data_IF_695153822176
#
_entry.id   IF_695153822176
#
_cell.length_a   1.000
_cell.length_b   1.000
_cell.length_c   1.000
_cell.angle_alpha   90.00
_cell.angle_beta   90.00
_cell.angle_gamma   90.00
#
_symmetry.space_group_name_H-M   'P 1'
#
loop_
_entity.id
_entity.type
_entity.pdbx_description
1 polymer ?
#
# COMPACT_ATOMS: atom_id res chain seq x y z
N UNK A 1 -17.91 -29.32 -17.92
CA UNK A 1 -16.38 -28.95 -17.17
C UNK A 1 -16.02 -28.25 -15.74
N UNK A 2 -15.56 -28.46 -14.67
CA UNK A 2 -15.45 -27.73 -13.43
C UNK A 2 -14.45 -26.73 -13.98
N UNK A 3 -14.43 -25.64 -13.61
CA UNK A 3 -13.09 -24.69 -13.61
C UNK A 3 -12.75 -24.74 -12.03
N UNK A 4 -12.13 -25.24 -11.93
CA UNK A 4 -11.34 -25.29 -10.51
C UNK A 4 -10.65 -24.37 -10.61
N UNK A 5 -11.23 -22.98 -10.03
CA UNK A 5 -10.62 -21.89 -9.97
C UNK A 5 -9.58 -22.10 -8.48
N UNK A 6 -8.48 -21.78 -8.53
CA UNK A 6 -7.38 -21.73 -7.40
C UNK A 6 -8.19 -20.29 -6.52
N UNK A 7 -8.64 -20.60 -5.59
CA UNK A 7 -8.55 -19.29 -4.48
C UNK A 7 -7.51 -18.28 -4.51
N UNK A 8 -7.42 -17.34 -5.25
CA UNK A 8 -6.46 -16.21 -5.20
C UNK A 8 -6.97 -15.48 -4.23
N UNK A 9 -5.72 -15.73 -3.12
CA UNK A 9 -6.48 -14.69 -1.88
C UNK A 9 -5.06 -13.10 -2.12
N UNK A 10 -5.89 -12.45 -1.83
CA UNK A 10 -5.10 -10.81 -1.15
C UNK A 10 -4.50 -11.35 0.10
N UNK A 11 -3.09 -11.35 0.45
CA UNK A 11 -2.86 -11.30 1.99
C UNK A 11 -2.64 -9.59 2.34
N UNK A 12 -2.57 -9.21 4.19
CA UNK A 12 -2.38 -8.24 3.98
C UNK A 12 -1.34 -8.71 5.82
N UNK A 13 -0.40 -8.01 5.42
CA UNK A 13 0.14 -7.92 6.65
C UNK A 13 0.72 -6.30 7.34
N UNK A 14 0.38 -6.12 9.00
CA UNK A 14 0.98 -4.86 8.95
C UNK A 14 2.25 -4.70 9.70
N UNK A 15 3.05 -3.83 9.74
CA UNK A 15 4.08 -4.04 11.17
C UNK A 15 4.52 -2.51 11.49
N UNK A 16 4.93 -2.00 12.66
CA UNK A 16 5.39 -1.32 12.90
C UNK A 16 7.06 -1.06 12.68
N UNK A 17 7.74 -0.62 11.56
CA UNK A 17 8.83 -0.97 11.26
C UNK A 17 9.85 -0.35 12.31
N UNK A 18 9.68 1.40 12.94
CA UNK A 18 10.68 1.56 13.42
C UNK A 18 10.05 2.47 14.30
N UNK A 19 10.13 2.46 16.29
CA UNK A 19 9.84 3.69 17.21
C UNK A 19 11.50 3.77 17.48
N UNK A 20 11.47 5.16 17.38
CA UNK A 20 12.74 5.88 17.89
C UNK A 20 11.74 6.82 18.15
N UNK A 21 12.38 7.92 19.36
CA UNK A 21 11.96 9.17 19.68
C UNK A 21 10.54 9.26 19.23
N UNK A 22 9.39 8.91 19.64
CA UNK A 22 8.05 9.36 18.46
C UNK A 22 7.96 9.45 17.91
N UNK A 23 8.60 8.56 16.87
CA UNK A 23 8.21 8.75 15.55
C UNK A 23 8.00 7.13 14.99
N UNK A 24 6.74 7.33 14.84
CA UNK A 24 5.87 5.76 14.67
C UNK A 24 5.92 5.26 13.05
N UNK A 25 6.64 4.54 12.49
CA UNK A 25 5.92 4.35 10.87
C UNK A 25 5.34 2.48 10.16
N UNK A 26 4.68 2.94 10.18
CA UNK A 26 3.77 1.76 9.57
C UNK A 26 4.08 1.13 8.44
N UNK A 27 4.19 -0.67 8.15
CA UNK A 27 4.04 -1.14 6.89
C UNK A 27 2.73 -1.84 6.77
N UNK A 28 2.15 -1.67 5.21
CA UNK A 28 1.05 -2.25 5.11
C UNK A 28 1.70 -3.02 3.91
N UNK A 29 1.78 -4.55 4.05
CA UNK A 29 2.42 -5.19 2.75
C UNK A 29 1.10 -5.69 2.62
N UNK A 30 0.87 -5.96 1.07
CA UNK A 30 0.04 -6.37 0.09
C UNK A 30 0.68 -7.70 -0.64
N UNK A 31 0.35 -8.72 -0.54
CA UNK A 31 0.73 -9.81 -1.79
C UNK A 31 -0.49 -10.64 -2.07
N UNK A 32 -0.39 -11.81 -3.47
CA UNK A 32 -1.11 -12.42 -4.09
C UNK A 32 -1.27 -11.70 -5.80
N UNK A 33 -2.39 -12.15 -6.16
CA UNK A 33 -2.69 -12.07 -7.58
C UNK A 33 -4.25 -11.62 -7.50
N UNK A 34 -4.35 -10.11 -7.86
CA UNK A 34 -5.41 -9.44 -7.70
C UNK A 34 -6.10 -9.55 -9.76
N UNK A 35 -7.32 -10.48 -9.22
CA UNK A 35 -7.99 -10.97 -10.70
C UNK A 35 -9.27 -10.36 -11.16
N UNK A 36 -10.02 -9.39 -11.56
CA UNK A 36 -11.55 -9.60 -11.91
C UNK A 36 -11.75 -10.81 -11.49
N UNK A 37 -12.78 -11.15 -10.69
CA UNK A 37 -14.03 -11.88 -11.03
C UNK A 37 -15.21 -11.40 -11.47
N UNK A 38 -16.62 -12.26 -11.78
CA UNK A 38 -17.82 -11.88 -11.73
C UNK A 38 -18.07 -11.36 -10.35
N UNK A 39 -17.12 -11.00 -9.15
CA UNK A 39 -17.44 -10.29 -8.03
C UNK A 39 -16.28 -9.49 -8.11
N UNK A 40 -15.71 -8.88 -8.93
CA UNK A 40 -14.40 -8.08 -8.80
C UNK A 40 -14.42 -7.03 -8.06
N UNK A 41 -15.20 -6.83 -6.53
CA UNK A 41 -14.65 -6.03 -5.54
C UNK A 41 -14.36 -6.09 -4.76
N UNK A 42 -14.17 -7.74 -4.13
CA UNK A 42 -14.09 -8.21 -3.06
C UNK A 42 -12.30 -7.61 -2.28
N UNK A 43 -11.46 -8.03 -3.17
CA UNK A 43 -10.12 -7.74 -2.82
C UNK A 43 -10.19 -6.55 -2.99
N UNK A 44 -10.32 -5.56 -3.92
CA UNK A 44 -10.17 -4.43 -3.99
C UNK A 44 -11.18 -3.32 -2.62
N UNK A 45 -12.28 -3.99 -2.37
CA UNK A 45 -12.78 -3.47 -0.98
C UNK A 45 -12.29 -4.18 0.55
N UNK A 46 -11.21 -5.04 0.20
CA UNK A 46 -10.28 -5.93 1.15
C UNK A 46 -8.91 -4.47 1.22
N UNK A 47 -8.53 -4.65 0.51
CA UNK A 47 -7.34 -3.69 0.53
C UNK A 47 -7.87 -2.22 0.81
N UNK A 48 -8.76 -1.48 0.34
CA UNK A 48 -9.44 -0.18 1.05
C UNK A 48 -9.82 -0.17 2.40
N UNK A 49 -11.02 -1.61 2.89
CA UNK A 49 -10.77 -1.37 4.23
C UNK A 49 -9.47 -1.43 5.21
N UNK A 50 -8.40 -2.45 4.70
CA UNK A 50 -6.74 -2.34 5.55
C UNK A 50 -6.31 -0.96 5.40
N UNK A 51 -6.46 0.25 4.06
CA UNK A 51 -5.76 1.17 4.15
C UNK A 51 -6.25 2.02 5.24
N UNK A 52 -7.75 2.03 4.99
CA UNK A 52 -8.80 2.65 6.10
C UNK A 52 -8.59 2.87 6.70
N UNK A 53 -8.57 1.72 7.94
CA UNK A 53 -8.35 1.22 9.11
C UNK A 53 -7.30 1.61 9.60
N UNK A 54 -5.67 1.43 8.77
CA UNK A 54 -4.59 2.01 9.16
C UNK A 54 -4.22 3.49 9.41
N UNK A 55 -4.85 4.22 8.41
CA UNK A 55 -5.00 5.77 8.72
C UNK A 55 -6.39 6.10 9.54
N UNK A 56 -7.08 5.49 9.50
CA UNK A 56 -8.10 5.74 11.19
C UNK A 56 -7.28 5.79 12.44
N UNK A 57 -6.49 5.01 12.81
CA UNK A 57 -5.67 4.55 14.05
C UNK A 57 -4.99 5.61 14.92
N UNK A 58 -4.79 6.77 13.56
CA UNK A 58 -4.30 7.95 13.99
C UNK A 58 -2.41 7.48 14.87
N UNK A 59 -1.93 6.55 15.18
CA UNK A 59 -1.01 6.21 15.80
C UNK A 59 0.27 6.24 14.77
N UNK A 60 0.53 6.36 13.41
CA UNK A 60 1.32 6.52 12.62
C UNK A 60 1.46 7.90 12.33
N UNK A 61 3.35 8.01 12.32
CA UNK A 61 3.76 9.58 11.37
C UNK A 61 4.32 9.47 10.53
N UNK A 62 3.88 8.17 9.58
CA UNK A 62 3.73 7.74 8.73
C UNK A 62 3.81 6.28 8.37
N UNK A 63 3.63 6.12 6.90
CA UNK A 63 3.22 5.15 6.39
C UNK A 63 3.95 4.23 4.84
N UNK A 64 4.48 3.20 5.17
CA UNK A 64 4.95 2.41 3.81
C UNK A 64 3.70 1.53 2.99
N UNK A 65 3.30 1.77 2.03
CA UNK A 65 2.26 0.44 1.64
C UNK A 65 3.18 -0.07 0.56
N UNK A 66 3.11 -1.37 1.03
CA UNK A 66 3.77 -2.50 -0.01
C UNK A 66 3.34 -3.29 -1.24
N UNK A 67 3.41 -2.49 -2.48
CA UNK A 67 2.52 -3.86 -3.06
C UNK A 67 3.43 -4.51 -3.67
N UNK A 68 4.64 -4.65 -3.72
CA UNK A 68 6.00 -5.20 -4.73
C UNK A 68 5.69 -6.45 -5.18
N UNK A 69 4.91 -7.26 -4.09
CA UNK A 69 4.71 -8.97 -4.58
C UNK A 69 3.54 -9.05 -4.50
N UNK A 70 2.30 -8.04 -5.55
CA UNK A 70 1.05 -8.16 -6.01
C UNK A 70 1.37 -8.14 -7.62
N UNK A 71 0.26 -8.74 -8.47
CA UNK A 71 0.19 -8.54 -9.52
C UNK A 71 -1.27 -8.16 -10.03
N UNK A 72 -1.48 -6.91 -10.52
CA UNK A 72 -2.60 -6.35 -11.10
C UNK A 72 -3.03 -6.88 -12.50
N UNK A 73 -4.23 -7.44 -12.38
CA UNK A 73 -4.80 -7.27 -13.77
C UNK A 73 -5.53 -6.59 -14.38
N UNK A 74 -6.33 -5.97 -13.23
CA UNK A 74 -7.39 -4.45 -13.55
C UNK A 74 -7.30 -3.02 -12.34
N UNK A 75 -6.90 -2.33 -12.19
CA UNK A 75 -6.71 -1.41 -11.48
C UNK A 75 -7.95 -0.16 -10.80
N UNK A 76 -8.64 -0.06 -11.63
CA UNK A 76 -9.92 1.16 -11.30
C UNK A 76 -10.38 0.98 -9.71
N UNK A 77 -10.73 -0.47 -9.11
CA UNK A 77 -11.04 -0.46 -7.84
C UNK A 77 -9.96 -0.52 -7.01
N UNK A 78 -8.54 -0.54 -7.07
CA UNK A 78 -7.72 0.09 -6.38
C UNK A 78 -7.15 1.47 -6.34
N UNK A 79 -7.01 2.08 -7.33
CA UNK A 79 -6.97 3.65 -7.82
C UNK A 79 -7.69 4.12 -6.66
N UNK A 80 -8.90 3.54 -6.39
CA UNK A 80 -9.85 4.68 -5.39
C UNK A 80 -9.40 4.18 -3.90
N UNK A 81 -8.63 2.92 -3.83
CA UNK A 81 -7.94 2.88 -2.53
C UNK A 81 -6.32 3.55 -2.74
N UNK A 82 -6.12 3.62 -3.17
CA UNK A 82 -4.94 4.48 -3.25
C UNK A 82 -5.19 5.82 -3.34
N UNK A 83 -6.40 6.17 -4.06
CA UNK A 83 -6.87 7.62 -3.75
C UNK A 83 -6.47 8.60 -2.25
N UNK A 84 -7.32 7.42 -1.30
CA UNK A 84 -7.58 7.50 0.22
C UNK A 84 -5.72 8.23 1.06
N UNK A 85 -5.10 7.31 0.29
CA UNK A 85 -3.41 7.60 0.73
C UNK A 85 -2.55 8.98 0.20
N UNK A 86 -3.01 9.44 -0.79
CA UNK A 86 -2.87 10.90 -1.25
C UNK A 86 -3.83 11.64 -0.35
N UNK A 87 -4.55 11.59 0.33
CA UNK A 87 -5.19 12.61 1.08
C UNK A 87 -5.04 12.46 2.65
N UNK A 88 -4.09 10.95 3.01
CA UNK A 88 -3.83 10.94 3.94
C UNK A 88 -2.75 12.19 4.59
N UNK A 89 -3.02 12.63 6.20
CA UNK A 89 -2.04 13.61 7.07
C UNK A 89 -0.88 13.21 7.16
N UNK A 90 -0.76 12.45 6.82
CA UNK A 90 1.06 11.61 6.86
C UNK A 90 1.36 11.13 5.78
N UNK A 91 2.46 11.50 5.45
CA UNK A 91 3.60 10.92 4.80
C UNK A 91 3.07 9.65 3.81
N UNK A 92 3.38 9.20 3.07
CA UNK A 92 2.82 7.70 2.61
C UNK A 92 3.49 7.73 1.39
N UNK A 93 4.61 6.84 1.77
CA UNK A 93 5.18 5.86 0.42
C UNK A 93 4.63 4.93 -0.31
N UNK A 94 4.68 4.13 -1.30
CA UNK A 94 4.09 3.03 -2.29
C UNK A 94 5.24 2.51 -2.89
N UNK A 95 5.78 1.38 -2.22
CA UNK A 95 6.56 0.17 -3.18
C UNK A 95 5.49 -0.62 -4.07
N UNK A 96 6.10 -0.78 -5.28
CA UNK A 96 5.49 -1.01 -6.35
C UNK A 96 6.55 -1.90 -7.47
N UNK A 97 6.19 -3.27 -7.75
CA UNK A 97 7.08 -3.56 -8.42
C UNK A 97 6.38 -3.49 -10.18
N UNK A 98 7.35 -4.34 -11.67
CA UNK A 98 6.63 -4.54 -12.77
C UNK A 98 5.84 -5.18 -12.71
N UNK A 99 5.27 -5.93 -11.94
CA UNK A 99 3.84 -6.75 -11.79
C UNK A 99 2.61 -5.58 -11.09
N UNK A 100 3.20 -4.30 -11.10
CA UNK A 100 2.44 -3.66 -10.83
C UNK A 100 1.83 -2.29 -11.77
N UNK A 101 2.69 -2.49 -12.84
CA UNK A 101 2.79 -1.46 -14.00
C UNK A 101 1.28 -0.67 -14.03
N UNK A 102 0.34 -1.53 -13.99
CA UNK A 102 -1.15 -0.76 -14.27
C UNK A 102 -1.45 0.39 -13.12
N UNK A 103 -1.01 0.23 -11.94
CA UNK A 103 -0.84 0.82 -11.08
C UNK A 103 -0.27 2.07 -10.85
N UNK A 104 0.83 2.24 -11.51
CA UNK A 104 1.16 3.82 -11.44
C UNK A 104 0.57 4.73 -12.15
N UNK A 105 0.07 5.59 -11.49
CA UNK A 105 0.13 6.82 -12.09
C UNK A 105 1.01 8.04 -12.29
N UNK A 106 0.81 8.19 -13.60
CA UNK A 106 1.88 9.32 -14.12
C UNK A 106 1.97 10.41 -13.31
N UNK A 107 2.52 10.81 -12.58
CA UNK A 107 3.19 12.19 -12.15
C UNK A 107 2.75 12.58 -10.57
N UNK A 108 2.78 11.14 -9.61
CA UNK A 108 3.23 11.45 -8.37
C UNK A 108 3.98 11.11 -7.34
N UNK A 109 4.62 11.74 -7.09
CA UNK A 109 5.91 11.68 -5.94
C UNK A 109 6.08 10.29 -4.82
N UNK A 110 4.95 9.63 -4.88
CA UNK A 110 4.93 8.70 -4.08
C UNK A 110 5.17 7.67 -4.40
N UNK A 111 5.01 7.03 -5.72
CA UNK A 111 5.68 5.81 -5.72
C UNK A 111 6.80 5.74 -5.87
N UNK A 112 7.47 4.34 -5.81
CA UNK A 112 9.24 3.72 -5.35
C UNK A 112 9.04 2.56 -5.75
N UNK A 113 10.56 2.17 -6.25
CA UNK A 113 10.91 0.90 -6.71
C UNK A 113 11.07 -0.18 -5.80
N UNK A 114 11.70 0.16 -4.24
CA UNK A 114 11.81 -0.48 -3.30
C UNK A 114 11.36 0.43 -2.17
N UNK A 115 11.69 -1.04 -1.09
CA UNK A 115 11.62 -0.36 0.42
C UNK A 115 12.54 0.78 0.67
N UNK A 116 13.69 0.22 0.49
CA UNK A 116 15.01 1.39 0.62
C UNK A 116 14.35 2.72 0.34
N UNK A 117 14.26 2.88 -0.92
CA UNK A 117 13.95 4.42 -1.59
C UNK A 117 12.53 4.59 -0.76
N UNK A 118 11.17 3.94 -0.32
CA UNK A 118 10.01 4.42 0.33
C UNK A 118 10.58 4.72 1.77
N UNK A 119 11.57 4.42 2.39
CA UNK A 119 12.15 5.21 3.76
C UNK A 119 13.16 6.01 3.32
N UNK A 120 14.00 6.10 2.40
CA UNK A 120 14.65 7.47 2.32
C UNK A 120 13.31 8.90 2.21
N UNK A 121 11.93 8.83 1.22
CA UNK A 121 11.24 9.44 0.76
C UNK A 121 10.52 10.29 1.95
N UNK A 122 10.42 8.68 2.75
CA UNK A 122 9.78 8.93 3.97
C UNK A 122 10.40 10.13 5.29
N UNK A 123 11.78 9.67 4.84
CA UNK A 123 12.93 10.38 6.05
C UNK A 123 13.02 11.44 5.97
N UNK A 124 12.81 12.18 4.82
CA UNK A 124 13.21 13.66 4.40
C UNK A 124 11.40 14.33 4.18
N UNK A 125 10.00 13.55 5.05
CA UNK A 125 9.13 14.06 5.13
C UNK A 125 8.57 14.09 6.64
N UNK A 126 9.29 12.94 7.04
CA UNK A 126 8.98 13.13 8.81
C UNK A 126 10.02 13.87 9.42
N UNK A 127 9.50 14.91 10.42
CA UNK A 127 10.48 15.84 11.11
C UNK A 127 11.58 15.26 12.21
N UNK A 128 12.55 14.69 11.73
CA UNK A 128 13.29 14.21 12.78
C UNK A 128 13.80 15.40 13.82
N UNK A 129 12.99 15.88 14.72
CA UNK A 129 13.88 16.63 15.72
C UNK A 129 15.37 16.03 16.12
N UNK A 130 16.09 17.61 15.62
CA UNK A 130 17.62 17.32 16.09
C UNK A 130 17.09 17.16 17.47
N UNK A 131 18.39 16.47 17.56
CA UNK A 131 18.56 16.11 19.39
C UNK A 131 19.46 17.79 19.65
#
# INVERSE_FOLDING_TARGET
>A
MSHHYAAVTVLASYFVMKEYDHVSIGRLVFSGTHKPGSLGNDDADFIKTKITRVLTDGALNALVVDFSDMEFQHCIAIQDAISRLHKARIPVAIVYSEKCEKLAEPHTDMYVESLEKAMELIAGKVPLRKQ
#
